data_IF_556605281688
#
_entry.id   IF_556605281688
#
_cell.length_a   1.000
_cell.length_b   1.000
_cell.length_c   1.000
_cell.angle_alpha   90.00
_cell.angle_beta   90.00
_cell.angle_gamma   90.00
#
_symmetry.space_group_name_H-M   'P 1'
#
loop_
_entity.id
_entity.type
_entity.pdbx_description
1 polymer ?
#
# COMPACT_ATOMS: atom_id res chain seq x y z
N UNK A 1 -41.57 45.78 19.18
CA UNK A 1 -40.77 45.14 18.39
C UNK A 1 -39.56 44.82 18.77
N UNK A 2 -39.50 43.33 19.09
CA UNK A 2 -37.96 42.79 19.42
C UNK A 2 -37.51 41.91 18.47
N UNK A 3 -36.50 42.16 18.24
CA UNK A 3 -35.98 41.49 16.76
C UNK A 3 -34.97 39.92 17.24
N UNK A 4 -35.01 38.51 17.36
CA UNK A 4 -34.48 37.70 17.82
C UNK A 4 -33.72 37.54 16.81
N UNK A 5 -32.61 37.12 17.07
CA UNK A 5 -31.29 36.47 16.11
C UNK A 5 -31.52 34.81 15.84
N UNK A 6 -31.47 34.65 14.60
CA UNK A 6 -31.49 33.08 14.08
C UNK A 6 -29.98 32.87 14.38
N UNK A 7 -29.58 31.74 15.27
CA UNK A 7 -28.39 31.17 15.11
C UNK A 7 -28.25 29.71 14.17
N UNK A 8 -27.54 29.39 13.30
CA UNK A 8 -27.56 28.66 12.41
C UNK A 8 -26.29 27.80 13.40
N UNK A 9 -26.74 26.61 13.56
CA UNK A 9 -25.60 26.00 13.91
C UNK A 9 -24.84 24.76 12.89
N UNK A 10 -23.93 24.89 12.19
CA UNK A 10 -23.12 23.77 11.51
C UNK A 10 -22.63 22.93 12.16
N UNK A 11 -23.21 21.61 12.19
CA UNK A 11 -22.64 20.53 12.53
C UNK A 11 -21.67 19.68 12.10
N UNK A 12 -20.67 19.79 12.13
CA UNK A 12 -19.30 18.75 11.56
C UNK A 12 -19.69 17.48 11.78
N UNK A 13 -20.39 16.85 11.15
CA UNK A 13 -20.32 15.64 11.63
C UNK A 13 -18.74 14.98 10.87
N UNK A 14 -18.07 14.70 12.19
CA UNK A 14 -17.00 14.03 11.92
C UNK A 14 -16.80 12.57 11.77
N UNK A 15 -17.13 12.00 10.29
CA UNK A 15 -17.32 10.58 9.96
C UNK A 15 -15.78 10.25 10.17
N UNK A 16 -15.67 9.38 11.32
CA UNK A 16 -14.64 8.19 11.55
C UNK A 16 -14.62 7.49 10.65
N UNK A 17 -13.50 7.26 9.38
CA UNK A 17 -13.18 7.18 8.66
C UNK A 17 -13.05 5.07 9.19
N UNK A 18 -13.35 4.19 8.90
CA UNK A 18 -13.28 2.89 9.52
C UNK A 18 -11.82 2.80 8.83
N UNK A 19 -10.94 2.36 10.10
CA UNK A 19 -9.63 1.63 9.46
C UNK A 19 -9.67 0.82 8.57
N UNK A 20 -9.24 1.22 7.13
CA UNK A 20 -9.64 -0.14 5.84
C UNK A 20 -8.70 -0.49 6.05
N UNK A 21 -8.71 -1.79 5.47
CA UNK A 21 -8.17 -3.33 4.96
C UNK A 21 -7.00 -2.56 4.31
N UNK A 22 -5.54 -2.09 4.71
CA UNK A 22 -4.56 -1.57 3.71
C UNK A 22 -4.05 -2.71 3.15
N UNK A 23 -3.99 -2.97 2.29
CA UNK A 23 -3.63 -3.55 0.26
C UNK A 23 -2.30 -3.11 0.76
N UNK A 24 -1.05 -3.70 0.74
CA UNK A 24 0.19 -3.13 0.85
C UNK A 24 0.76 -3.43 -0.78
N UNK A 25 1.38 -2.63 -1.37
CA UNK A 25 2.36 -3.54 -2.18
C UNK A 25 3.72 -3.76 -2.02
N UNK A 26 4.58 -4.55 -2.31
CA UNK A 26 5.72 -5.41 -2.03
C UNK A 26 6.67 -5.49 -3.39
N UNK A 27 7.96 -4.47 -3.54
CA UNK A 27 8.49 -5.03 -4.89
C UNK A 27 9.99 -4.92 -4.18
N UNK A 28 10.57 -6.08 -4.33
CA UNK A 28 11.90 -6.53 -4.37
C UNK A 28 12.58 -6.28 -5.82
N UNK A 29 13.83 -5.94 -5.71
CA UNK A 29 14.69 -5.23 -6.64
C UNK A 29 15.76 -5.29 -6.70
N UNK A 30 17.04 -6.25 -7.65
CA UNK A 30 18.67 -5.75 -7.46
C UNK A 30 18.45 -7.40 -7.94
N UNK A 31 19.03 -7.99 -7.62
CA UNK A 31 19.64 -9.91 -7.90
C UNK A 31 18.58 -10.55 -8.13
N UNK A 32 17.78 -10.44 -6.87
CA UNK A 32 15.95 -11.14 -6.91
C UNK A 32 14.84 -9.60 -7.19
N UNK A 33 14.06 -10.38 -8.28
CA UNK A 33 13.09 -9.07 -8.35
C UNK A 33 11.84 -10.12 -8.01
N UNK A 34 10.87 -9.04 -7.25
CA UNK A 34 9.51 -9.79 -6.96
C UNK A 34 8.68 -8.65 -6.89
N UNK A 35 7.45 -9.04 -7.55
CA UNK A 35 5.99 -8.10 -7.17
C UNK A 35 5.03 -8.61 -6.67
N UNK A 36 4.29 -8.00 -5.38
CA UNK A 36 3.36 -8.68 -5.00
C UNK A 36 2.58 -7.76 -4.35
N UNK A 37 1.24 -7.82 -3.85
CA UNK A 37 0.39 -7.38 -2.99
C UNK A 37 -0.11 -8.21 -2.04
N UNK A 38 -0.39 -7.75 -0.19
CA UNK A 38 -1.17 -8.85 -0.18
C UNK A 38 -2.09 -7.78 1.31
N UNK A 39 -2.97 -8.09 1.30
CA UNK A 39 -4.27 -7.99 2.48
C UNK A 39 -4.25 -8.20 3.79
N UNK A 40 -3.19 -6.68 4.32
CA UNK A 40 -2.92 -7.18 5.60
C UNK A 40 -3.71 -7.60 6.99
N UNK A 41 -4.73 -7.02 6.61
CA UNK A 41 -6.06 -7.92 7.70
C UNK A 41 -6.45 -9.17 7.72
N UNK A 42 -6.18 -10.09 6.31
CA UNK A 42 -6.29 -11.38 6.35
C UNK A 42 -5.65 -12.29 6.09
N UNK A 43 -4.24 -12.30 6.97
CA UNK A 43 -2.97 -13.48 7.23
C UNK A 43 -3.58 -14.74 6.86
N UNK A 44 -3.42 -15.66 6.42
CA UNK A 44 -3.89 -17.16 6.40
C UNK A 44 -3.13 -17.65 7.34
N UNK A 45 -2.22 -17.49 7.82
CA UNK A 45 -1.56 -17.70 9.23
C UNK A 45 -0.61 -16.66 9.98
N UNK A 46 -0.64 -16.97 11.12
CA UNK A 46 -0.24 -16.19 12.46
C UNK A 46 0.58 -17.05 13.48
N UNK A 47 1.45 -16.79 13.78
CA UNK A 47 2.18 -17.91 14.83
C UNK A 47 3.29 -16.87 15.63
N UNK A 48 3.65 -17.99 16.72
CA UNK A 48 4.64 -16.56 17.34
C UNK A 48 6.18 -16.52 16.60
N UNK A 49 6.34 -15.03 16.16
CA UNK A 49 7.06 -14.42 15.48
C UNK A 49 6.65 -13.90 14.04
N UNK A 50 5.47 -15.11 13.04
CA UNK A 50 5.27 -15.03 12.38
C UNK A 50 4.19 -14.48 11.67
N UNK A 51 4.02 -13.93 10.33
CA UNK A 51 2.33 -13.70 9.68
C UNK A 51 2.65 -14.60 8.28
N UNK A 52 1.84 -15.05 7.82
CA UNK A 52 1.88 -15.97 6.21
C UNK A 52 0.72 -15.44 5.66
N UNK A 53 0.75 -15.46 4.51
CA UNK A 53 0.02 -15.23 3.26
C UNK A 53 0.11 -16.21 2.76
N UNK A 54 -1.06 -16.93 2.46
CA UNK A 54 -1.01 -18.68 1.02
C UNK A 54 -1.42 -17.88 -0.23
N UNK A 55 -0.84 -18.30 -1.09
CA UNK A 55 -1.75 -18.24 -2.79
C UNK A 55 -1.49 -16.91 -2.69
N UNK A 56 -0.45 -16.05 -2.88
CA UNK A 56 -0.45 -15.02 -2.82
C UNK A 56 -0.45 -14.69 -4.41
N UNK A 57 -1.08 -13.84 -5.65
CA UNK A 57 -0.38 -13.61 -7.06
C UNK A 57 0.79 -13.02 -6.92
N UNK A 58 1.84 -13.18 -7.96
CA UNK A 58 2.92 -11.79 -7.85
C UNK A 58 4.06 -12.24 -9.15
N UNK A 59 4.63 -11.31 -9.27
CA UNK A 59 5.45 -11.83 -10.52
C UNK A 59 7.19 -12.09 -9.92
N UNK A 60 7.55 -12.74 -10.09
CA UNK A 60 8.70 -13.73 -8.91
C UNK A 60 10.41 -14.04 -9.93
N UNK A 61 10.90 -13.51 -10.24
CA UNK A 61 11.78 -13.28 -11.00
C UNK A 61 12.01 -13.57 -12.60
N UNK A 62 11.14 -12.73 -12.96
CA UNK A 62 10.86 -12.94 -14.43
C UNK A 62 9.53 -13.62 -15.03
N UNK A 63 8.44 -14.39 -13.88
CA UNK A 63 7.73 -15.14 -14.02
C UNK A 63 6.41 -14.97 -13.44
N UNK A 64 5.13 -15.10 -14.13
CA UNK A 64 3.60 -14.62 -12.99
C UNK A 64 3.67 -15.88 -12.49
N UNK A 65 3.46 -15.98 -10.97
CA UNK A 65 3.79 -17.26 -9.95
C UNK A 65 2.73 -16.59 -8.57
N UNK A 66 2.38 -18.08 -8.01
CA UNK A 66 1.83 -17.69 -7.03
C UNK A 66 2.51 -18.51 -5.98
N UNK A 67 2.40 -17.80 -4.53
CA UNK A 67 3.68 -17.90 -3.57
C UNK A 67 2.67 -17.56 -2.08
N UNK A 68 3.39 -18.50 -1.49
CA UNK A 68 3.24 -18.77 0.20
C UNK A 68 4.65 -17.36 0.82
N UNK A 69 4.08 -16.08 0.73
CA UNK A 69 5.03 -15.07 1.38
C UNK A 69 4.72 -15.22 2.85
N UNK A 70 5.37 -15.54 3.65
CA UNK A 70 6.07 -15.47 5.30
C UNK A 70 7.11 -14.27 5.71
N UNK A 71 6.58 -12.91 6.61
CA UNK A 71 7.12 -12.16 7.18
C UNK A 71 7.48 -12.59 8.70
N UNK A 72 8.55 -12.66 9.23
CA UNK A 72 9.34 -12.79 10.59
C UNK A 72 9.60 -11.88 11.32
N UNK A 73 9.31 -12.11 13.08
CA UNK A 73 9.60 -11.04 13.67
C UNK A 73 11.24 -11.61 14.08
N UNK A 74 12.11 -10.59 13.35
CA UNK A 74 13.68 -10.70 13.59
C UNK A 74 14.25 -10.57 15.03
N UNK A 75 13.36 -9.78 15.57
CA UNK A 75 14.05 -9.35 17.11
C UNK A 75 14.04 -10.76 17.76
N UNK A 76 12.76 -11.07 17.66
CA UNK A 76 12.98 -12.16 18.61
C UNK A 76 14.31 -13.48 18.24
N UNK A 77 14.25 -13.72 16.98
CA UNK A 77 15.44 -14.75 16.62
C UNK A 77 16.25 -13.78 15.16
N UNK A 78 17.04 -13.21 15.47
CA UNK A 78 17.96 -12.59 14.31
C UNK A 78 18.55 -13.69 13.02
N UNK A 79 18.82 -14.69 13.23
CA UNK A 79 18.95 -15.84 12.25
C UNK A 79 17.74 -16.23 11.50
N UNK A 80 16.75 -15.68 11.96
CA UNK A 80 15.52 -15.73 10.62
C UNK A 80 15.25 -14.67 9.90
N UNK A 81 15.18 -15.44 8.36
CA UNK A 81 14.77 -14.00 7.20
C UNK A 81 13.65 -13.21 7.85
N UNK A 82 13.87 -12.25 7.25
CA UNK A 82 13.19 -10.50 7.41
C UNK A 82 11.57 -11.41 6.69
N UNK A 83 12.20 -11.57 5.14
CA UNK A 83 11.14 -12.27 4.22
C UNK A 83 11.24 -13.55 3.56
N UNK A 84 10.59 -14.43 3.71
CA UNK A 84 10.39 -15.32 3.08
C UNK A 84 9.46 -15.88 2.08
N UNK A 85 9.77 -16.18 0.41
CA UNK A 85 8.82 -16.37 -0.40
C UNK A 85 9.07 -18.20 -0.92
N UNK A 86 7.82 -18.78 -1.08
CA UNK A 86 7.88 -19.56 -1.41
C UNK A 86 6.84 -20.15 -2.43
N UNK A 87 7.66 -20.34 -3.60
CA UNK A 87 6.83 -20.32 -5.11
C UNK A 87 6.41 -21.73 -5.16
N UNK A 88 4.61 -21.62 -6.02
CA UNK A 88 4.25 -22.77 -6.24
C UNK A 88 4.84 -23.37 -7.07
N UNK A 89 5.26 -22.82 -8.41
CA UNK A 89 6.44 -23.43 -9.57
C UNK A 89 7.90 -23.85 -8.96
N UNK A 90 7.98 -23.41 -7.58
CA UNK A 90 9.49 -24.21 -7.19
C UNK A 90 10.22 -23.27 -7.06
N UNK A 91 11.40 -23.39 -5.95
CA UNK A 91 12.54 -22.25 -5.72
C UNK A 91 11.46 -21.59 -4.35
N UNK A 92 12.59 -20.91 -4.10
CA UNK A 92 12.31 -20.00 -2.88
C UNK A 92 13.59 -18.61 -2.55
N UNK A 93 13.24 -17.84 -1.55
CA UNK A 93 13.95 -16.71 -1.45
C UNK A 93 13.78 -16.61 -0.15
N UNK A 94 15.00 -16.25 0.57
CA UNK A 94 14.80 -15.68 2.11
C UNK A 94 15.75 -14.34 2.40
N UNK A 95 15.42 -13.52 2.57
CA UNK A 95 15.71 -12.03 2.42
C UNK A 95 15.79 -11.60 3.70
N UNK A 96 16.92 -11.78 4.53
CA UNK A 96 17.55 -11.10 6.02
C UNK A 96 17.83 -9.75 6.39
N UNK A 97 17.30 -8.85 7.01
CA UNK A 97 17.44 -7.76 7.50
C UNK A 97 16.60 -7.39 8.44
N UNK A 98 16.44 -5.94 8.22
CA UNK A 98 15.64 -4.95 10.07
C UNK A 98 14.21 -6.15 9.65
N UNK A 99 13.35 -6.08 10.93
CA UNK A 99 12.25 -6.64 11.32
C UNK A 99 11.49 -5.00 10.35
N UNK A 100 10.31 -6.30 9.51
CA UNK A 100 9.58 -5.45 8.62
C UNK A 100 7.78 -5.27 9.18
N UNK A 101 7.78 -5.53 9.99
CA UNK A 101 6.42 -5.22 10.79
C UNK A 101 6.68 -4.74 12.25
N UNK A 102 6.01 -4.40 13.05
CA UNK A 102 5.77 -3.76 14.49
C UNK A 102 4.77 -4.67 15.28
N UNK A 103 4.98 -4.60 15.96
CA UNK A 103 3.37 -5.59 17.25
C UNK A 103 3.46 -7.29 17.18
N UNK A 104 2.61 -7.82 17.90
CA UNK A 104 2.73 -9.10 17.35
C UNK A 104 2.25 -9.77 15.76
N UNK A 105 2.44 -10.74 15.72
CA UNK A 105 1.87 -11.43 14.24
C UNK A 105 0.03 -11.22 14.12
N UNK A 106 -0.23 -11.16 15.48
CA UNK A 106 -1.94 -11.01 15.31
C UNK A 106 -2.80 -9.44 15.18
N UNK A 107 -1.44 -8.38 15.56
CA UNK A 107 -1.82 -6.86 15.64
C UNK A 107 -0.29 -6.46 14.57
N UNK A 108 0.07 -6.85 13.98
CA UNK A 108 1.31 -6.60 12.74
C UNK A 108 0.76 -5.27 12.09
N UNK A 109 1.68 -4.46 12.13
CA UNK A 109 1.72 -3.02 11.32
C UNK A 109 2.89 -2.98 10.47
N UNK A 110 2.52 -3.41 9.81
CA UNK A 110 3.90 -3.07 8.38
C UNK A 110 4.56 -2.02 8.44
N UNK A 111 6.35 -2.00 8.34
CA UNK A 111 6.91 -0.38 8.26
C UNK A 111 6.82 -0.32 6.96
N UNK A 112 6.19 0.70 6.58
CA UNK A 112 6.24 1.59 4.91
C UNK A 112 7.72 1.78 4.98
N UNK A 113 8.17 1.71 3.67
CA UNK A 113 9.52 2.48 2.92
C UNK A 113 10.61 1.07 2.64
N UNK A 114 11.28 1.77 2.42
CA UNK A 114 12.57 1.07 1.56
C UNK A 114 13.64 0.07 2.31
N UNK A 115 13.89 -1.04 2.32
CA UNK A 115 14.91 -1.89 3.21
C UNK A 115 16.05 -2.23 2.37
N UNK A 116 16.99 -2.78 3.03
CA UNK A 116 18.34 -3.41 2.09
C UNK A 116 18.22 -4.71 3.25
N UNK A 117 18.14 -5.43 2.41
CA UNK A 117 17.95 -7.08 2.40
C UNK A 117 19.39 -7.47 2.36
N UNK A 118 19.56 -8.84 2.79
CA UNK A 118 20.54 -9.29 2.10
C UNK A 118 20.20 -11.28 2.09
N UNK A 119 20.31 -11.65 0.76
CA UNK A 119 20.38 -12.77 0.18
C UNK A 119 21.59 -13.87 0.49
N UNK A 120 21.56 -14.88 1.38
CA UNK A 120 22.10 -15.96 1.05
C UNK A 120 23.02 -16.44 -0.12
N UNK A 121 22.00 -16.09 -1.00
CA UNK A 121 22.76 -16.52 -2.54
C UNK A 121 23.10 -15.68 -3.04
N UNK A 122 23.10 -14.77 -2.91
CA UNK A 122 23.19 -13.27 -3.56
C UNK A 122 24.76 -12.39 -2.94
N UNK A 123 25.71 -12.46 -3.65
CA UNK A 123 26.67 -11.23 -2.83
C UNK A 123 26.27 -9.93 -2.40
N UNK A 124 25.56 -8.95 -3.08
CA UNK A 124 24.77 -8.12 -3.19
C UNK A 124 23.45 -8.05 -2.77
N UNK A 125 22.81 -6.68 -2.01
CA UNK A 125 21.91 -6.32 -0.98
C UNK A 125 20.72 -6.43 -2.41
N UNK A 126 19.57 -6.73 -1.60
CA UNK A 126 18.39 -6.55 -2.23
C UNK A 126 17.45 -5.88 -1.68
N UNK A 127 16.89 -4.46 -2.90
CA UNK A 127 15.73 -3.81 -1.94
C UNK A 127 14.65 -4.28 -2.03
N UNK A 128 14.18 -3.78 -0.77
CA UNK A 128 12.51 -3.92 -0.56
C UNK A 128 12.22 -3.05 -0.33
N UNK A 129 10.54 -2.81 -1.22
CA UNK A 129 10.46 -1.03 -1.07
C UNK A 129 8.57 -1.90 -0.49
N UNK A 130 8.12 -1.34 0.63
CA UNK A 130 6.72 -1.63 0.74
C UNK A 130 5.78 -0.42 0.73
N UNK A 131 5.15 -0.78 0.31
CA UNK A 131 3.88 1.10 0.12
C UNK A 131 2.67 0.46 0.04
N UNK A 132 1.86 1.60 1.38
CA UNK A 132 0.36 1.77 1.69
C UNK A 132 -0.32 2.15 0.61
N UNK A 133 -1.88 1.92 0.62
CA UNK A 133 -2.28 2.33 -0.50
C UNK A 133 -2.63 3.85 -0.74
N UNK A 134 -2.13 4.48 0.46
CA UNK A 134 -2.27 6.27 -0.01
C UNK A 134 -0.93 6.40 -1.21
N UNK A 135 0.39 5.46 -1.15
CA UNK A 135 1.27 5.55 -1.72
C UNK A 135 0.92 4.68 -3.12
N UNK A 136 0.12 3.79 -3.49
CA UNK A 136 -0.54 2.99 -4.84
C UNK A 136 -1.13 4.37 -5.19
N UNK A 137 -1.63 5.00 -4.69
CA UNK A 137 -2.47 6.33 -5.24
C UNK A 137 -2.43 6.61 -6.73
N UNK A 138 -2.69 6.15 -7.47
CA UNK A 138 -2.64 6.30 -9.17
C UNK A 138 -2.33 7.90 -9.55
N UNK A 139 -1.03 7.75 -10.51
CA UNK A 139 -1.10 9.12 -11.47
C UNK A 139 -2.62 10.11 -11.85
N UNK A 140 -3.66 9.44 -11.16
CA UNK A 140 -4.97 10.24 -11.20
C UNK A 140 -5.00 11.67 -10.49
N UNK A 141 -5.07 12.60 -10.95
CA UNK A 141 -5.63 14.32 -10.32
C UNK A 141 -5.63 14.09 -9.31
N UNK A 142 -5.33 15.04 -8.29
CA UNK A 142 -6.47 15.27 -7.20
C UNK A 142 -7.35 15.24 -6.97
N UNK A 143 -8.49 14.72 -6.66
CA UNK A 143 -10.27 15.89 -6.73
C UNK A 143 -9.78 17.18 -6.45
N UNK A 144 -9.50 18.02 -6.52
CA UNK A 144 -9.39 19.33 -6.42
C UNK A 144 -8.79 19.38 -7.57
N UNK A 145 -7.50 19.05 -8.43
CA UNK A 145 -7.37 18.96 -9.76
C UNK A 145 -8.65 18.38 -10.90
N UNK A 146 -9.12 17.53 -10.38
CA UNK A 146 -10.37 17.44 -10.99
C UNK A 146 -11.44 18.56 -11.53
N UNK A 147 -11.67 19.10 -9.66
CA UNK A 147 -12.70 19.87 -9.75
C UNK A 147 -12.03 21.78 -10.47
N UNK A 148 -10.54 21.72 -10.98
CA UNK A 148 -10.28 22.97 -11.77
C UNK A 148 -10.48 22.74 -12.96
N UNK A 149 -10.09 21.10 -13.65
CA UNK A 149 -10.22 21.17 -15.08
C UNK A 149 -11.72 21.19 -15.32
N UNK A 150 -12.52 20.84 -14.48
CA UNK A 150 -14.10 20.91 -14.59
C UNK A 150 -14.68 22.35 -14.47
N UNK A 151 -13.95 23.29 -13.68
CA UNK A 151 -14.27 24.76 -13.84
C UNK A 151 -13.73 25.09 -14.80
N UNK A 152 -12.47 24.71 -15.55
CA UNK A 152 -11.37 25.41 -16.57
C UNK A 152 -12.78 24.97 -17.88
N UNK A 153 -13.01 23.79 -18.06
CA UNK A 153 -14.12 23.51 -19.21
C UNK A 153 -15.01 24.70 -18.92
N UNK A 154 -16.16 24.14 -17.72
CA UNK A 154 -17.09 25.29 -17.65
C UNK A 154 -17.17 26.57 -17.97
N UNK A 155 -15.76 27.12 -17.55
CA UNK A 155 -15.98 28.21 -18.07
C UNK A 155 -15.60 29.22 -19.32
N UNK A 156 -15.21 27.90 -20.19
CA UNK A 156 -14.68 28.01 -21.76
C UNK A 156 -16.06 27.97 -22.51
N UNK A 157 -16.61 26.90 -21.78
CA UNK A 157 -18.23 26.68 -22.92
C UNK A 157 -18.54 27.65 -22.38
N UNK A 158 -18.87 28.37 -20.58
CA UNK A 158 -20.18 29.90 -20.77
C UNK A 158 -19.01 30.92 -21.15
N UNK A 159 -18.09 31.46 -21.60
CA UNK A 159 -17.57 32.17 -22.62
C UNK A 159 -17.74 32.01 -24.05
N UNK A 160 -18.02 30.48 -24.69
CA UNK A 160 -18.22 30.64 -26.11
C UNK A 160 -19.93 30.66 -26.40
N UNK A 161 -20.78 30.53 -25.39
CA UNK A 161 -22.40 30.49 -25.49
C UNK A 161 -22.73 32.11 -25.24
N UNK A 162 -21.67 32.63 -24.58
CA UNK A 162 -22.14 34.31 -24.47
C UNK A 162 -22.07 34.94 -25.63
N UNK A 163 -20.75 34.24 -26.51
CA UNK A 163 -20.58 34.76 -28.01
C UNK A 163 -21.13 34.24 -28.75
N UNK A 164 -22.01 33.45 -28.96
CA UNK A 164 -23.08 32.73 -29.85
C UNK A 164 -24.47 33.55 -29.21
N UNK A 165 -24.97 34.15 -28.88
CA UNK A 165 -26.08 35.20 -28.58
C UNK A 165 -26.08 36.34 -29.02
N UNK A 166 -24.91 37.27 -28.67
CA UNK A 166 -24.39 38.34 -29.26
C UNK A 166 -24.42 38.54 -30.64
N UNK A 167 -24.38 37.38 -31.73
CA UNK A 167 -24.02 37.45 -33.53
C UNK A 167 -25.81 37.23 -33.77
#
# INVERSE_FOLDING_TARGET
>A
MRMLPAVIAIALAGSAAPAAAATLLFIVSGPIEAFFSVDTEAPASTGEGFIEFTDVPGFFNGEDDIADVRFNAVLDDPALPALSIFRSSGGSFSLFGDQLFTGSAGTAVFTLGDFLLASPDHADSVLLSVIGEDGMASNAPEPASWALLTLGFGLVGARLRRRAVAA
#
